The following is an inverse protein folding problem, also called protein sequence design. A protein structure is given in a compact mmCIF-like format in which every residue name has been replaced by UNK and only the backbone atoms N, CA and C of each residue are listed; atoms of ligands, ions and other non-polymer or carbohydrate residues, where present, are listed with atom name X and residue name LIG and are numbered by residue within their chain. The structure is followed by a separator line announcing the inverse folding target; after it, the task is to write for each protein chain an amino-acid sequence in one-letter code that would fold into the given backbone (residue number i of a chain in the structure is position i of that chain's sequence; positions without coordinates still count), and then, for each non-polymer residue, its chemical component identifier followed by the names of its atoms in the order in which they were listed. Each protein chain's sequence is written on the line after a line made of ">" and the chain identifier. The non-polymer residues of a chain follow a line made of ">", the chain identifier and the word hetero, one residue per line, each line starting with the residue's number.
data_IF_227289536074
#
_entry.id   IF_227289536074
#
_cell.length_a   1.000
_cell.length_b   1.000
_cell.length_c   1.000
_cell.angle_alpha   90.00
_cell.angle_beta   90.00
_cell.angle_gamma   90.00
#
_symmetry.space_group_name_H-M   'P 1'
#
loop_
_entity.id
_entity.type
_entity.pdbx_description
1 polymer ?
#
# COMPACT_ATOMS: atom_id res chain seq x y z
N UNK A 1 -15.42 25.89 77.45
CA UNK A 1 -16.82 25.27 76.49
C UNK A 1 -16.53 25.39 75.28
N UNK A 2 -16.69 24.33 74.23
CA UNK A 2 -17.25 24.08 73.19
C UNK A 2 -16.87 24.64 71.80
N UNK A 3 -16.96 24.33 70.61
CA UNK A 3 -16.25 22.72 70.04
C UNK A 3 -15.83 23.36 68.65
N UNK A 4 -15.68 22.23 68.38
CA UNK A 4 -15.43 21.63 67.02
C UNK A 4 -16.19 22.04 65.75
N UNK A 5 -15.82 22.99 65.11
CA UNK A 5 -16.00 22.24 63.58
C UNK A 5 -14.93 22.37 62.26
N UNK A 6 -14.00 21.21 62.69
CA UNK A 6 -13.99 20.39 61.16
C UNK A 6 -13.52 21.57 60.31
N UNK A 7 -11.80 20.61 59.69
CA UNK A 7 -11.72 20.67 58.32
C UNK A 7 -12.08 19.59 57.31
N UNK A 8 -12.74 20.47 56.36
CA UNK A 8 -12.61 19.62 55.31
C UNK A 8 -11.33 19.19 54.69
N UNK A 9 -11.28 17.95 55.16
CA UNK A 9 -10.56 16.93 54.48
C UNK A 9 -11.31 16.80 53.62
N UNK A 10 -11.21 16.56 52.30
CA UNK A 10 -11.83 15.92 51.50
C UNK A 10 -10.71 14.75 51.18
N UNK A 11 -11.00 13.92 51.37
CA UNK A 11 -10.22 13.00 50.87
C UNK A 11 -10.62 12.26 49.80
N UNK A 12 -9.64 12.77 48.56
CA UNK A 12 -9.94 12.77 47.28
C UNK A 12 -9.67 10.73 47.40
N UNK A 13 -10.65 10.27 47.85
CA UNK A 13 -10.42 8.88 47.36
C UNK A 13 -10.48 8.97 45.56
N UNK A 14 -9.00 8.91 45.59
CA UNK A 14 -8.66 9.05 43.96
C UNK A 14 -9.21 7.40 43.79
N UNK A 15 -10.37 7.14 43.28
CA UNK A 15 -11.35 6.02 42.60
C UNK A 15 -10.16 5.79 41.59
N UNK A 16 -9.06 4.72 41.69
CA UNK A 16 -8.37 4.08 40.68
C UNK A 16 -9.30 3.35 40.01
N UNK A 17 -10.02 4.03 39.11
CA UNK A 17 -10.62 3.50 37.73
C UNK A 17 -9.38 2.94 36.95
N UNK A 18 -8.93 1.45 37.51
CA UNK A 18 -8.31 0.96 36.42
C UNK A 18 -8.92 1.04 35.23
N UNK A 19 -8.87 2.12 34.11
CA UNK A 19 -9.58 1.56 33.01
C UNK A 19 -8.70 0.11 32.28
N UNK A 20 -9.48 -1.01 32.46
CA UNK A 20 -9.19 -2.07 31.65
C UNK A 20 -8.29 -1.42 30.15
N UNK A 21 -7.62 -1.59 30.33
CA UNK A 21 -6.50 -0.43 29.33
C UNK A 21 -6.56 -1.10 27.95
N UNK A 22 -6.71 -0.90 26.90
CA UNK A 22 -6.80 -1.51 25.49
C UNK A 22 -5.45 -1.93 25.33
N UNK A 23 -4.83 -0.18 26.04
CA UNK A 23 -3.45 -0.23 24.86
C UNK A 23 -2.41 -1.65 24.84
N UNK A 24 -2.20 -2.78 25.71
CA UNK A 24 -1.40 -3.59 25.26
C UNK A 24 -1.69 -4.15 24.22
N UNK A 25 -3.15 -4.47 24.18
CA UNK A 25 -3.74 -5.59 22.57
C UNK A 25 -3.17 -4.25 21.34
N UNK A 26 -3.49 -3.22 21.31
CA UNK A 26 -2.94 -2.00 20.53
C UNK A 26 -1.22 -1.89 20.13
N UNK A 27 -0.80 -1.67 21.20
CA UNK A 27 0.83 -1.89 20.97
C UNK A 27 1.36 -2.86 20.45
N UNK A 28 0.35 -4.18 20.37
CA UNK A 28 0.82 -5.16 19.81
C UNK A 28 0.53 -5.35 18.24
N UNK A 29 -0.57 -4.90 18.09
CA UNK A 29 -0.82 -4.77 16.47
C UNK A 29 0.03 -3.80 15.85
N UNK A 30 0.45 -2.64 16.28
CA UNK A 30 1.60 -1.52 16.14
C UNK A 30 2.85 -2.16 16.00
N UNK A 31 3.45 -2.89 16.73
CA UNK A 31 4.48 -4.03 16.53
C UNK A 31 4.35 -4.50 15.57
N UNK A 32 3.13 -5.19 15.53
CA UNK A 32 3.39 -6.08 14.09
C UNK A 32 3.71 -5.32 12.60
N UNK A 33 2.77 -4.29 12.55
CA UNK A 33 2.65 -3.52 11.45
C UNK A 33 4.32 -2.73 11.81
N UNK A 34 4.87 -2.46 12.09
CA UNK A 34 6.54 -1.91 12.44
C UNK A 34 7.35 -2.93 12.04
N UNK A 35 6.93 -4.56 11.98
CA UNK A 35 8.06 -5.32 11.54
C UNK A 35 7.21 -6.33 10.19
N UNK A 36 6.67 -5.46 9.27
CA UNK A 36 5.88 -5.71 8.23
C UNK A 36 4.99 -7.16 8.05
N UNK A 37 4.60 -7.24 9.28
CA UNK A 37 2.90 -8.23 9.56
C UNK A 37 2.35 -7.68 9.39
N UNK A 38 1.09 -8.25 8.99
CA UNK A 38 -0.21 -7.89 9.27
C UNK A 38 -0.84 -7.44 10.76
N UNK A 39 -1.50 -6.57 10.48
CA UNK A 39 -2.42 -6.07 11.84
C UNK A 39 -2.88 -7.47 12.58
N UNK A 40 -3.78 -8.04 11.70
CA UNK A 40 -4.73 -9.77 11.58
C UNK A 40 -3.78 -10.47 12.03
N UNK A 41 -3.47 -11.11 13.39
CA UNK A 41 -2.69 -11.91 12.89
C UNK A 41 -3.26 -13.71 12.26
N UNK A 42 -3.96 -13.64 11.96
CA UNK A 42 -5.01 -14.67 10.67
C UNK A 42 -5.04 -14.41 9.55
N UNK A 43 -4.32 -13.04 9.26
CA UNK A 43 -4.92 -12.98 7.96
C UNK A 43 -3.56 -13.43 7.06
N UNK A 44 -2.61 -13.58 6.89
CA UNK A 44 -1.74 -14.03 6.32
C UNK A 44 -0.65 -14.79 7.28
N UNK A 45 0.52 -15.75 5.91
CA UNK A 45 1.44 -16.26 7.05
C UNK A 45 1.20 -17.81 7.79
N UNK A 46 2.78 -18.21 7.95
CA UNK A 46 2.67 -19.61 8.19
C UNK A 46 1.13 -20.42 9.04
N UNK A 47 0.72 -19.39 10.18
CA UNK A 47 -0.34 -19.98 10.57
C UNK A 47 -1.73 -20.31 9.88
N UNK A 48 -1.58 -19.40 8.99
CA UNK A 48 -3.03 -19.32 8.43
C UNK A 48 -2.71 -20.07 6.51
N UNK A 49 -1.69 -20.01 5.79
CA UNK A 49 -1.11 -20.77 4.66
C UNK A 49 -0.78 -21.98 4.65
N UNK A 50 -0.61 -22.33 6.22
CA UNK A 50 0.15 -23.85 6.34
C UNK A 50 -0.77 -24.75 6.41
N UNK A 51 -0.38 -26.18 6.15
CA UNK A 51 -1.63 -27.16 6.41
C UNK A 51 -1.66 -27.51 7.67
N UNK A 52 -3.04 -27.57 7.97
CA UNK A 52 -3.31 -27.69 9.44
C UNK A 52 -2.85 -29.07 10.19
N UNK A 53 -3.21 -30.17 8.87
CA UNK A 53 -2.63 -31.65 9.53
C UNK A 53 -1.60 -32.15 8.20
N UNK A 54 -0.88 -33.44 8.22
CA UNK A 54 -0.36 -33.99 7.04
C UNK A 54 -0.36 -35.41 7.49
N UNK A 55 -0.67 -36.16 6.09
CA UNK A 55 -0.65 -37.92 6.17
C UNK A 55 0.63 -38.79 6.77
N UNK A 56 0.51 -39.45 7.58
CA UNK A 56 1.75 -40.35 7.82
C UNK A 56 2.38 -41.09 6.91
N UNK A 57 2.09 -41.29 5.60
CA UNK A 57 2.84 -41.68 4.99
C UNK A 57 3.37 -40.36 4.14
N UNK A 58 3.35 -39.39 4.46
CA UNK A 58 4.02 -38.34 3.66
C UNK A 58 3.40 -37.14 2.91
N UNK A 59 2.56 -38.20 2.12
CA UNK A 59 1.70 -37.17 1.61
C UNK A 59 1.18 -36.04 1.76
N UNK A 60 1.28 -35.03 0.94
CA UNK A 60 0.80 -33.42 1.26
C UNK A 60 -0.45 -33.77 1.22
N UNK A 61 -0.88 -32.92 2.06
CA UNK A 61 -2.43 -32.39 2.34
C UNK A 61 -2.88 -31.65 0.75
N UNK A 62 -4.24 -31.96 0.95
CA UNK A 62 -5.37 -31.20 0.18
C UNK A 62 -5.47 -29.98 0.51
N UNK A 63 -5.51 -29.22 -0.68
CA UNK A 63 -5.55 -27.84 -0.57
C UNK A 63 -7.23 -27.46 -0.17
N UNK A 64 -7.30 -26.38 1.03
CA UNK A 64 -8.36 -25.88 1.68
C UNK A 64 -9.43 -25.08 0.56
N UNK A 65 -10.51 -25.05 0.35
CA UNK A 65 -11.23 -24.00 -0.46
C UNK A 65 -10.83 -22.94 0.19
N UNK A 66 -10.62 -22.56 1.41
CA UNK A 66 -10.20 -21.13 1.52
C UNK A 66 -9.05 -20.84 1.34
N UNK A 67 -7.83 -21.47 1.26
CA UNK A 67 -6.69 -21.15 0.64
C UNK A 67 -6.84 -21.59 -0.45
N UNK A 68 -7.20 -21.94 -1.58
CA UNK A 68 -7.53 -22.11 -2.53
C UNK A 68 -8.26 -20.77 -3.31
N UNK A 69 -9.26 -20.07 -2.93
CA UNK A 69 -9.83 -18.89 -3.10
C UNK A 69 -8.92 -17.35 -2.82
N UNK A 70 -8.27 -17.64 -1.86
CA UNK A 70 -6.93 -16.77 -1.67
C UNK A 70 -6.11 -16.33 -2.73
N UNK A 71 -5.36 -18.13 -3.15
CA UNK A 71 -4.56 -17.87 -3.73
C UNK A 71 -4.99 -17.19 -5.30
N UNK A 72 -6.14 -17.77 -5.84
CA UNK A 72 -7.02 -17.23 -6.93
C UNK A 72 -7.29 -15.61 -6.91
N UNK A 73 -7.55 -15.18 -5.45
CA UNK A 73 -7.53 -13.75 -5.19
C UNK A 73 -5.97 -13.43 -6.18
N UNK A 74 -4.72 -13.87 -4.84
CA UNK A 74 -3.45 -13.03 -5.20
C UNK A 74 -3.12 -13.22 -6.94
N UNK A 75 -3.49 -14.15 -7.36
CA UNK A 75 -3.56 -14.35 -8.95
C UNK A 75 -4.17 -12.96 -9.57
N UNK A 76 -5.32 -12.92 -9.38
CA UNK A 76 -6.19 -11.92 -10.10
C UNK A 76 -5.60 -10.60 -9.41
N UNK A 77 -5.03 -10.28 -8.35
CA UNK A 77 -4.44 -9.05 -8.22
C UNK A 77 -3.39 -8.96 -9.01
N UNK A 78 -1.93 -9.76 -9.12
CA UNK A 78 -0.99 -9.85 -9.52
C UNK A 78 -1.33 -9.55 -11.40
N UNK A 79 -2.19 -10.22 -11.93
CA UNK A 79 -2.34 -9.97 -13.56
C UNK A 79 -2.79 -8.62 -13.61
N UNK A 80 -3.80 -8.10 -12.77
CA UNK A 80 -4.32 -6.40 -12.70
C UNK A 80 -2.89 -5.42 -12.70
N UNK A 81 -1.98 -5.87 -11.71
CA UNK A 81 -0.77 -5.11 -11.75
C UNK A 81 -0.04 -4.57 -12.54
N UNK A 82 0.28 -6.42 -13.21
CA UNK A 82 1.20 -6.31 -14.18
C UNK A 82 0.05 -5.93 -16.13
N UNK A 83 -1.37 -5.77 -15.49
CA UNK A 83 -1.84 -5.27 -17.18
C UNK A 83 -2.07 -3.17 -17.05
N UNK A 84 -1.67 -3.35 -15.49
CA UNK A 84 -2.01 -1.36 -15.77
C UNK A 84 -0.62 -0.89 -15.71
N UNK A 85 0.62 -1.52 -14.74
CA UNK A 85 1.88 -1.36 -15.31
C UNK A 85 2.07 -1.37 -16.71
N UNK A 86 1.77 -2.16 -17.68
CA UNK A 86 2.06 -2.54 -18.95
C UNK A 86 1.58 -1.33 -19.72
N UNK A 87 0.27 -0.86 -19.40
CA UNK A 87 -0.39 0.36 -20.18
C UNK A 87 0.14 1.86 -19.65
N UNK A 88 0.61 1.92 -18.45
CA UNK A 88 1.38 3.27 -18.19
C UNK A 88 2.15 3.39 -19.08
N UNK A 89 3.18 1.91 -18.53
CA UNK A 89 4.85 2.47 -19.92
C UNK A 89 4.59 2.30 -21.18
N UNK A 90 3.01 1.78 -21.77
CA UNK A 90 2.81 2.07 -23.31
C UNK A 90 2.15 3.79 -23.28
N UNK A 91 1.19 3.86 -22.28
CA UNK A 91 1.32 5.63 -22.62
C UNK A 91 2.31 6.52 -22.74
N UNK A 92 3.46 6.01 -22.07
CA UNK A 92 4.46 7.66 -21.96
C UNK A 92 5.29 7.48 -22.99
N UNK A 93 5.30 5.75 -23.57
CA UNK A 93 6.32 5.95 -24.58
C UNK A 93 5.57 6.16 -26.22
N UNK A 94 4.38 5.82 -26.11
CA UNK A 94 3.13 6.52 -26.76
C UNK A 94 3.23 8.45 -27.43
N UNK A 95 3.15 8.78 -26.10
CA UNK A 95 3.10 10.44 -25.46
C UNK A 95 4.36 10.67 -26.21
N UNK A 96 5.94 10.30 -25.64
CA UNK A 96 6.87 10.32 -26.55
C UNK A 96 7.42 10.43 -27.71
N UNK A 97 6.34 9.22 -28.38
CA UNK A 97 6.92 9.45 -29.80
C UNK A 97 5.58 10.36 -30.62
N UNK A 98 4.91 10.55 -29.96
CA UNK A 98 4.44 11.81 -30.23
C UNK A 98 4.61 13.24 -30.54
N UNK A 99 5.47 13.89 -29.48
CA UNK A 99 6.25 14.94 -29.06
C UNK A 99 7.01 14.66 -30.23
N UNK A 100 8.09 13.36 -30.32
CA UNK A 100 9.21 13.31 -31.39
C UNK A 100 8.80 13.53 -32.75
N UNK A 101 7.67 12.42 -33.01
CA UNK A 101 7.03 12.98 -34.36
C UNK A 101 6.60 14.06 -34.64
N UNK A 102 5.92 15.29 -33.69
CA UNK A 102 5.74 16.52 -34.05
C UNK A 102 7.33 17.29 -34.07
N UNK A 103 8.26 17.03 -33.33
CA UNK A 103 9.60 17.93 -33.93
C UNK A 103 10.11 17.53 -34.77
N UNK A 104 10.18 16.12 -35.68
CA UNK A 104 10.54 15.95 -36.62
C UNK A 104 9.74 16.18 -38.12
N UNK A 105 8.04 16.72 -37.93
CA UNK A 105 7.50 17.39 -38.34
C UNK A 105 8.38 18.75 -38.43
N UNK A 106 8.32 19.12 -37.74
CA UNK A 106 8.45 20.83 -37.75
C UNK A 106 9.83 20.96 -38.30
N UNK A 107 10.61 20.07 -38.39
CA UNK A 107 12.16 19.97 -38.73
C UNK A 107 11.98 19.73 -40.00
N UNK A 108 11.40 18.74 -40.60
CA UNK A 108 11.22 18.36 -42.01
C UNK A 108 10.67 19.89 -43.08
N UNK A 109 9.52 20.36 -42.67
CA UNK A 109 9.14 21.52 -42.61
C UNK A 109 9.83 23.00 -43.06
N UNK A 110 10.64 23.28 -41.54
CA UNK A 110 11.88 23.82 -41.92
C UNK A 110 13.33 23.68 -43.13
N UNK A 111 13.54 22.25 -42.89
CA UNK A 111 14.48 22.04 -43.82
C UNK A 111 13.86 22.31 -45.53
N UNK A 112 12.89 21.97 -45.51
CA UNK A 112 12.28 22.09 -47.20
C UNK A 112 12.06 23.45 -47.05
N UNK A 113 12.22 24.37 -46.13
CA UNK A 113 11.91 25.51 -46.76
C UNK A 113 13.08 25.96 -47.72
N UNK A 114 12.70 26.87 -48.74
CA UNK A 114 13.19 27.40 -49.99
C UNK A 114 14.30 28.53 -49.00
N UNK A 115 15.28 28.96 -49.87
CA UNK A 115 16.09 29.57 -49.35
C UNK A 115 15.62 31.53 -48.72
N UNK A 116 15.70 31.81 -47.92
CA UNK A 116 15.37 33.79 -47.30
C UNK A 116 15.95 34.13 -48.90
N UNK A 117 14.78 35.38 -49.40
CA UNK A 117 15.45 36.21 -50.31
C UNK A 117 14.92 37.65 -49.72
N UNK A 118 15.78 38.75 -50.79
CA UNK A 118 15.85 40.17 -49.97
C UNK A 118 16.60 40.81 -49.14
N UNK A 119 15.61 41.83 -48.11
CA UNK A 119 16.42 42.12 -46.92
C UNK A 119 16.84 41.17 -45.87
N UNK A 120 16.30 39.87 -45.49
CA UNK A 120 16.79 38.59 -45.05
C UNK A 120 18.52 38.06 -45.79
N UNK A 121 18.55 38.60 -46.62
CA UNK A 121 20.38 38.45 -47.18
C UNK A 121 21.21 39.84 -47.31
N UNK A 122 20.50 40.60 -46.73
CA UNK A 122 21.13 42.21 -46.65
C UNK A 122 21.54 42.95 -45.30
N UNK A 123 22.24 41.76 -44.55
CA UNK A 123 22.52 42.04 -43.62
C UNK A 123 24.06 41.85 -43.22
#
# INVERSE_FOLDING_TARGET
>A
MNNLVKGICLSQHAVISRSLCCTPSMYIKQWRIEHGLSVNRTAEGILTDGPDYTFLDGRPTPLLQKQKKRMLKQQDYATKIVTLCSEIDFAKKRYQDMLNAKEEERRKIISNRLKPKGRALSK
#
